data_IF_716237378669
#
_entry.id   IF_716237378669
#
_cell.length_a   1.000
_cell.length_b   1.000
_cell.length_c   1.000
_cell.angle_alpha   90.00
_cell.angle_beta   90.00
_cell.angle_gamma   90.00
#
_symmetry.space_group_name_H-M   'P 1'
#
loop_
_entity.id
_entity.type
_entity.pdbx_description
1 polymer ?
#
# COMPACT_ATOMS: atom_id res chain seq x y z
N UNK A 1 -23.48 -2.78 2.81
CA UNK A 1 -24.13 -2.39 3.73
C UNK A 1 -22.87 -3.39 4.75
N UNK A 2 -22.73 -2.84 5.84
CA UNK A 2 -21.61 -3.34 7.41
C UNK A 2 -22.86 -3.58 8.30
N UNK A 3 -22.17 -4.59 9.05
CA UNK A 3 -22.93 -4.83 10.63
C UNK A 3 -21.57 -5.00 11.20
N UNK A 4 -22.07 -4.17 12.61
CA UNK A 4 -20.65 -4.00 13.82
C UNK A 4 -21.59 -3.71 14.79
N UNK A 5 -20.48 -4.20 16.29
CA UNK A 5 -20.75 -3.90 17.56
C UNK A 5 -20.11 -2.42 17.85
N UNK A 6 -20.92 -1.90 18.47
CA UNK A 6 -19.85 -0.07 19.07
C UNK A 6 -19.21 -1.21 20.25
N UNK A 7 -18.37 0.43 21.07
CA UNK A 7 -17.45 0.12 21.89
C UNK A 7 -18.28 -0.49 23.53
N UNK A 8 -19.72 -0.24 23.10
CA UNK A 8 -20.23 -0.54 24.29
C UNK A 8 -21.33 -1.84 23.68
N UNK A 9 -21.01 -2.60 22.64
CA UNK A 9 -21.43 -3.64 22.28
C UNK A 9 -23.06 -3.58 21.90
N UNK A 10 -23.08 -2.74 21.57
CA UNK A 10 -24.43 -2.35 20.41
C UNK A 10 -24.71 -2.23 19.31
N UNK A 11 -25.62 -3.20 18.69
CA UNK A 11 -25.86 -3.49 17.14
C UNK A 11 -25.69 -2.43 16.19
N UNK A 12 -25.45 -2.11 15.22
CA UNK A 12 -25.43 -1.28 14.08
C UNK A 12 -25.27 -2.16 12.78
N UNK A 13 -26.05 -1.74 11.75
CA UNK A 13 -26.13 -1.90 10.35
C UNK A 13 -26.07 -0.72 9.47
N UNK A 14 -25.87 -0.30 8.77
CA UNK A 14 -25.54 0.59 7.87
C UNK A 14 -25.09 0.36 6.45
N UNK A 15 -25.99 0.78 5.39
CA UNK A 15 -25.57 1.12 3.85
C UNK A 15 -24.40 2.46 3.98
N UNK A 16 -23.31 2.09 3.23
CA UNK A 16 -21.98 2.59 2.78
C UNK A 16 -22.02 2.81 1.77
N UNK A 17 -21.74 3.98 0.80
CA UNK A 17 -20.67 4.43 -0.32
C UNK A 17 -20.07 5.01 -0.54
N UNK A 18 -19.59 5.53 -2.16
CA UNK A 18 -18.40 6.74 -2.00
C UNK A 18 -16.70 5.80 -1.19
N UNK A 19 -16.62 6.79 -0.70
CA UNK A 19 -15.47 6.69 -0.13
C UNK A 19 -15.28 6.35 1.12
N UNK A 20 -16.53 6.17 2.43
CA UNK A 20 -16.54 5.69 3.49
C UNK A 20 -16.53 4.47 2.61
N UNK A 21 -17.43 3.92 2.49
CA UNK A 21 -17.54 2.48 1.74
C UNK A 21 -15.92 1.98 1.20
N UNK A 22 -14.41 2.61 0.69
CA UNK A 22 -13.88 2.30 0.34
C UNK A 22 -12.64 2.46 1.93
N UNK A 23 -12.82 3.02 2.54
CA UNK A 23 -12.11 3.39 3.53
C UNK A 23 -12.15 1.85 4.43
N UNK A 24 -13.60 1.64 4.71
CA UNK A 24 -14.57 0.78 5.66
C UNK A 24 -13.79 -0.90 5.36
N UNK A 25 -13.70 -0.59 3.99
CA UNK A 25 -13.38 -2.25 3.25
C UNK A 25 -11.98 -2.43 3.04
N UNK A 26 -10.87 -1.24 3.36
CA UNK A 26 -9.77 -1.39 3.89
C UNK A 26 -9.54 -1.54 4.63
N UNK A 27 -9.96 -1.15 5.79
CA UNK A 27 -9.95 -1.43 7.29
C UNK A 27 -10.44 -3.07 7.66
N UNK A 28 -11.37 -3.70 7.25
CA UNK A 28 -12.06 -4.60 6.81
C UNK A 28 -10.93 -5.71 6.54
N UNK A 29 -10.39 -5.34 5.56
CA UNK A 29 -9.33 -6.29 4.69
C UNK A 29 -8.10 -6.79 5.52
N UNK A 30 -7.91 -5.63 6.93
CA UNK A 30 -6.64 -5.95 7.87
C UNK A 30 -7.15 -7.10 8.45
N UNK A 31 -8.27 -7.17 9.04
CA UNK A 31 -8.86 -8.18 10.14
C UNK A 31 -8.44 -9.41 9.39
N UNK A 32 -8.48 -9.54 8.03
CA UNK A 32 -8.30 -10.68 7.02
C UNK A 32 -6.65 -10.97 6.72
N UNK A 33 -6.05 -9.88 7.08
CA UNK A 33 -4.43 -10.30 6.91
C UNK A 33 -4.03 -9.70 5.50
N UNK A 34 -5.43 -8.93 4.43
CA UNK A 34 -5.19 -8.39 3.50
C UNK A 34 -4.61 -7.44 3.10
N UNK A 35 -3.67 -6.89 2.63
CA UNK A 35 -3.11 -5.85 2.14
C UNK A 35 -3.60 -5.44 0.91
N UNK A 36 -3.89 -3.54 0.73
CA UNK A 36 -4.18 -3.37 -0.68
C UNK A 36 -2.97 -3.54 -1.74
N UNK A 37 -1.80 -3.59 -1.06
CA UNK A 37 -0.96 -4.22 -2.39
C UNK A 37 -1.29 -5.68 -2.99
N UNK A 38 -2.33 -6.35 -2.02
CA UNK A 38 -2.80 -7.61 -2.62
C UNK A 38 -4.24 -7.29 -3.50
N UNK A 39 -4.82 -6.42 -4.26
CA UNK A 39 -5.81 -5.63 -4.89
C UNK A 39 -5.56 -5.33 -5.94
N UNK A 40 -4.21 -4.13 -5.80
CA UNK A 40 -3.95 -3.19 -6.36
C UNK A 40 -2.81 -3.07 -7.55
N UNK A 41 -2.80 -3.34 -8.71
CA UNK A 41 -1.78 -3.36 -9.96
C UNK A 41 -0.47 -2.77 -9.46
N UNK A 42 0.12 -3.68 -9.41
CA UNK A 42 1.55 -2.26 -8.97
C UNK A 42 2.29 -1.37 -9.85
N UNK A 43 1.89 -1.41 -11.01
CA UNK A 43 1.96 -0.64 -12.05
C UNK A 43 1.28 1.08 -11.72
N UNK A 44 0.12 1.34 -11.09
CA UNK A 44 -0.68 2.28 -9.77
C UNK A 44 0.33 2.59 -9.14
N UNK A 45 1.18 2.27 -8.58
CA UNK A 45 1.89 2.42 -7.19
C UNK A 45 2.92 3.47 -7.63
N UNK A 46 3.35 4.43 -6.89
CA UNK A 46 4.42 5.66 -7.03
C UNK A 46 5.01 5.35 -5.61
N UNK A 47 6.07 6.22 -5.39
CA UNK A 47 7.24 6.33 -4.48
C UNK A 47 7.87 7.51 -4.45
N UNK A 48 7.72 8.41 -2.99
CA UNK A 48 8.57 9.67 -3.17
C UNK A 48 10.09 9.34 -3.12
N UNK A 49 10.33 9.91 -4.15
CA UNK A 49 12.21 9.83 -3.96
C UNK A 49 12.71 11.07 -3.86
N UNK A 50 13.89 11.81 -2.62
CA UNK A 50 14.36 12.82 -2.60
C UNK A 50 15.55 12.51 -3.91
N UNK A 51 15.70 13.53 -4.31
CA UNK A 51 16.68 14.22 -5.36
C UNK A 51 17.73 14.11 -4.64
N UNK A 52 19.01 14.83 -5.36
CA UNK A 52 20.47 15.47 -4.86
C UNK A 52 20.27 16.59 -4.66
N UNK A 53 18.97 17.37 -5.28
CA UNK A 53 18.88 18.64 -5.25
C UNK A 53 17.59 18.91 -4.12
N UNK A 54 17.82 18.14 -2.93
CA UNK A 54 16.69 17.98 -1.96
C UNK A 54 15.25 18.23 -2.27
N UNK A 55 14.93 18.38 -3.13
CA UNK A 55 13.48 18.18 -3.87
C UNK A 55 12.97 16.74 -3.97
N UNK A 56 11.76 15.96 -3.19
CA UNK A 56 10.95 15.20 -3.24
C UNK A 56 9.72 14.88 -4.53
N UNK A 57 10.23 14.09 -5.50
CA UNK A 57 9.42 13.72 -6.71
C UNK A 57 8.11 12.29 -6.41
N UNK A 58 7.67 12.04 -6.83
CA UNK A 58 6.77 10.80 -7.09
C UNK A 58 7.23 9.96 -8.15
N UNK A 59 7.67 8.73 -7.82
CA UNK A 59 8.65 8.13 -9.32
C UNK A 59 7.55 5.89 -9.09
N UNK A 60 7.30 5.48 -9.87
CA UNK A 60 6.81 4.89 -10.09
C UNK A 60 7.23 3.42 -9.62
N UNK A 61 6.34 2.53 -8.96
CA UNK A 61 7.27 1.80 -7.85
C UNK A 61 8.07 0.90 -8.73
N UNK A 62 7.43 0.41 -9.72
CA UNK A 62 8.18 -0.43 -10.81
C UNK A 62 9.45 -0.21 -11.13
N UNK A 63 9.49 1.30 -11.17
CA UNK A 63 10.98 1.92 -11.74
C UNK A 63 12.13 2.04 -10.51
N UNK A 64 11.45 2.25 -9.77
CA UNK A 64 12.40 2.20 -8.20
C UNK A 64 13.13 0.65 -8.22
N UNK A 65 12.11 -0.20 -8.42
CA UNK A 65 12.53 -1.83 -8.13
C UNK A 65 13.28 -2.12 -8.93
N UNK A 66 13.48 -2.01 -10.65
CA UNK A 66 14.08 -2.27 -11.20
C UNK A 66 15.48 -1.34 -11.30
N UNK A 67 15.85 -0.53 -11.07
CA UNK A 67 16.71 0.10 -10.55
C UNK A 67 17.59 -0.39 -8.84
N UNK A 68 17.06 -0.63 -8.18
CA UNK A 68 17.28 -1.28 -6.80
C UNK A 68 17.74 -2.83 -7.73
N UNK A 69 17.31 -3.62 -7.85
CA UNK A 69 17.87 -5.06 -8.39
C UNK A 69 19.04 -4.89 -9.58
N UNK A 70 19.12 -4.15 -10.42
CA UNK A 70 20.13 -3.37 -10.78
C UNK A 70 21.37 -3.39 -10.64
N UNK A 71 21.14 -2.31 -9.66
CA UNK A 71 22.64 -2.28 -8.49
C UNK A 71 22.57 -3.01 -7.74
N UNK A 72 21.81 -4.05 -7.19
CA UNK A 72 21.97 -5.19 -6.46
C UNK A 72 22.80 -5.79 -7.26
N UNK A 73 22.80 -6.23 -8.52
CA UNK A 73 23.21 -7.46 -9.64
C UNK A 73 24.93 -6.94 -9.96
N UNK A 74 24.89 -5.46 -9.98
CA UNK A 74 26.17 -4.92 -10.22
C UNK A 74 27.34 -4.99 -8.76
N UNK A 75 26.81 -5.28 -7.52
CA UNK A 75 27.40 -5.58 -6.66
C UNK A 75 28.45 -7.15 -6.65
N UNK A 76 30.04 -6.83 -6.81
CA UNK A 76 30.40 -8.80 -6.27
C UNK A 76 30.55 -8.65 -4.89
N UNK A 77 30.05 -10.43 -5.11
CA UNK A 77 30.54 -11.13 -3.90
C UNK A 77 31.62 -10.80 -3.12
N UNK A 78 31.93 -9.95 -2.28
CA UNK A 78 32.68 -10.01 -1.56
C UNK A 78 32.69 -11.35 -0.11
N UNK A 79 32.80 -12.36 -0.77
CA UNK A 79 33.41 -12.89 0.33
C UNK A 79 34.26 -14.11 -0.29
N UNK A 80 35.43 -13.66 -0.23
CA UNK A 80 36.32 -14.96 0.10
C UNK A 80 37.25 -14.64 1.31
#
# INVERSE_FOLDING_TARGET
>A
TLRWLDEQGVRHEREFSGWDARMLLHEYDHLEGVLFLDRLPLEDLYVYVRGEDGKTRPVPYLEVMREAEAKAASKPNLEA
#
